data_IF_338838030931
#
_entry.id   IF_338838030931
#
_cell.length_a   1.000
_cell.length_b   1.000
_cell.length_c   1.000
_cell.angle_alpha   90.00
_cell.angle_beta   90.00
_cell.angle_gamma   90.00
#
_symmetry.space_group_name_H-M   'P 1'
#
loop_
_entity.id
_entity.type
_entity.pdbx_description
1 polymer ?
#
# COMPACT_ATOMS: atom_id res chain seq x y z
N UNK A 1 17.34 29.08 -52.16
CA UNK A 1 17.14 29.90 -50.71
C UNK A 1 15.76 29.21 -50.05
N UNK A 2 16.36 28.38 -49.26
CA UNK A 2 14.98 27.53 -48.67
C UNK A 2 15.23 27.13 -47.14
N UNK A 3 15.08 27.54 -46.00
CA UNK A 3 15.63 27.24 -45.04
C UNK A 3 15.09 25.64 -44.46
N UNK A 4 16.14 24.26 -44.21
CA UNK A 4 15.87 23.53 -42.92
C UNK A 4 15.66 23.97 -41.73
N UNK A 5 13.99 24.00 -41.32
CA UNK A 5 13.88 24.68 -39.87
C UNK A 5 14.79 23.00 -39.16
N UNK A 6 15.61 23.24 -38.52
CA UNK A 6 16.19 22.05 -37.68
C UNK A 6 15.37 22.18 -36.34
N UNK A 7 14.58 21.78 -35.82
CA UNK A 7 13.85 20.97 -34.69
C UNK A 7 14.89 20.63 -33.91
N UNK A 8 15.33 21.19 -32.98
CA UNK A 8 16.28 21.08 -31.74
C UNK A 8 15.33 19.95 -30.87
N UNK A 9 15.87 19.03 -31.19
CA UNK A 9 15.72 17.79 -29.97
C UNK A 9 15.79 18.34 -28.87
N UNK A 10 15.55 19.04 -27.88
CA UNK A 10 15.42 18.69 -26.46
C UNK A 10 15.83 17.65 -26.00
N UNK A 11 17.05 16.73 -25.82
CA UNK A 11 17.23 15.56 -25.07
C UNK A 11 16.88 16.03 -23.84
N UNK A 12 16.01 15.41 -22.93
CA UNK A 12 15.46 15.58 -21.64
C UNK A 12 16.40 14.94 -21.32
N UNK A 13 17.93 15.36 -20.56
CA UNK A 13 19.05 14.44 -20.00
C UNK A 13 17.77 13.76 -18.32
N UNK A 14 17.40 12.93 -18.42
CA UNK A 14 17.09 12.27 -17.21
C UNK A 14 18.27 12.68 -16.18
N UNK A 15 17.83 14.02 -15.08
CA UNK A 15 18.65 13.22 -13.83
C UNK A 15 19.14 12.62 -13.09
N UNK A 16 20.16 12.52 -12.52
CA UNK A 16 20.61 11.22 -11.77
C UNK A 16 20.06 11.66 -10.95
N UNK A 17 18.97 10.87 -9.87
CA UNK A 17 18.43 10.94 -8.76
C UNK A 17 18.72 9.97 -7.83
N UNK A 18 18.98 10.08 -6.48
CA UNK A 18 19.52 9.01 -5.70
C UNK A 18 18.22 9.11 -4.26
N UNK A 19 18.56 7.49 -3.54
CA UNK A 19 17.69 7.60 -2.71
C UNK A 19 17.98 8.87 -1.48
N UNK A 20 16.66 9.58 -0.97
CA UNK A 20 16.51 10.99 -0.64
C UNK A 20 16.30 12.31 -0.99
N UNK A 21 16.27 12.26 -2.65
CA UNK A 21 16.05 13.32 -3.12
C UNK A 21 14.47 13.71 -3.07
N UNK A 22 13.83 14.89 -3.26
CA UNK A 22 12.91 15.18 -2.90
C UNK A 22 12.53 15.65 -4.35
N UNK A 23 11.39 15.21 -4.94
CA UNK A 23 10.69 15.61 -6.10
C UNK A 23 9.47 15.60 -6.49
N UNK A 24 9.17 16.06 -6.84
CA UNK A 24 7.48 16.81 -7.44
C UNK A 24 6.96 15.54 -8.64
N UNK A 25 5.96 15.46 -8.57
CA UNK A 25 5.47 14.54 -9.36
C UNK A 25 3.48 14.52 -9.71
N UNK A 26 3.51 14.58 -10.49
CA UNK A 26 1.96 14.21 -10.81
C UNK A 26 1.47 12.74 -10.75
N UNK A 27 0.81 12.11 -10.60
CA UNK A 27 0.06 11.13 -10.25
C UNK A 27 -0.86 10.31 -11.21
N UNK A 28 -0.72 9.69 -12.37
CA UNK A 28 -1.24 9.03 -13.43
C UNK A 28 -2.41 8.42 -13.65
N UNK A 29 -1.73 7.31 -12.86
CA UNK A 29 -2.16 5.46 -12.68
C UNK A 29 -2.14 5.15 -11.48
N UNK A 30 -2.90 3.85 -11.24
CA UNK A 30 -2.43 2.87 -10.18
C UNK A 30 -1.79 1.88 -10.90
N UNK A 31 -0.87 1.35 -10.37
CA UNK A 31 -0.08 0.18 -10.82
C UNK A 31 -1.03 -1.31 -9.77
N UNK A 32 -0.81 -1.94 -10.34
CA UNK A 32 -1.13 -3.50 -9.05
C UNK A 32 -0.29 -3.27 -7.81
N UNK A 33 -0.50 -3.90 -6.89
CA UNK A 33 -0.28 -3.92 -5.31
C UNK A 33 -0.52 -2.31 -4.72
N UNK A 34 -1.37 -1.26 -5.65
CA UNK A 34 -1.90 -0.52 -5.23
C UNK A 34 -0.95 0.78 -5.21
N UNK A 35 0.19 0.63 -5.41
CA UNK A 35 1.04 1.55 -6.11
C UNK A 35 0.92 2.95 -7.13
N UNK A 36 0.94 4.21 -6.30
CA UNK A 36 0.85 5.35 -7.81
C UNK A 36 1.64 4.99 -8.43
N UNK A 37 1.13 5.82 -9.69
CA UNK A 37 2.47 5.70 -11.24
C UNK A 37 2.51 7.22 -11.78
N UNK A 38 3.43 7.81 -11.33
CA UNK A 38 3.67 9.21 -11.56
C UNK A 38 4.87 8.76 -12.70
N UNK A 39 5.12 10.16 -12.99
CA UNK A 39 6.44 10.36 -13.99
C UNK A 39 7.12 12.25 -14.14
N UNK A 40 8.29 11.68 -13.65
CA UNK A 40 9.76 13.22 -13.99
C UNK A 40 10.20 13.12 -14.65
N UNK A 41 10.69 13.74 -15.54
CA UNK A 41 11.49 13.87 -16.18
C UNK A 41 11.78 12.64 -17.58
N UNK A 42 10.19 12.06 -18.02
CA UNK A 42 10.07 11.32 -18.88
C UNK A 42 10.32 9.70 -18.21
N UNK A 43 10.84 9.83 -16.84
CA UNK A 43 10.86 8.70 -16.10
C UNK A 43 9.84 8.26 -15.17
N UNK A 44 9.51 6.89 -15.03
CA UNK A 44 8.51 6.36 -14.57
C UNK A 44 8.74 6.64 -12.65
N UNK A 45 8.03 7.17 -12.41
CA UNK A 45 8.39 6.31 -10.77
C UNK A 45 6.69 6.00 -9.48
N UNK A 46 7.15 5.13 -8.97
CA UNK A 46 6.35 4.39 -8.17
C UNK A 46 6.61 4.41 -6.76
N UNK A 47 5.27 5.19 -6.54
CA UNK A 47 5.22 5.83 -4.99
C UNK A 47 4.36 4.82 -4.05
N UNK A 48 4.24 4.42 -2.78
CA UNK A 48 3.55 4.34 -2.22
C UNK A 48 2.70 5.57 -1.45
N UNK A 49 1.40 5.45 -1.35
CA UNK A 49 0.14 6.15 -1.59
C UNK A 49 0.54 7.21 -2.57
N UNK A 50 -0.17 8.13 -2.69
CA UNK A 50 -0.79 9.47 -3.68
C UNK A 50 -2.13 8.36 -4.49
N UNK A 51 -2.53 9.42 -5.22
CA UNK A 51 -3.84 9.11 -6.29
C UNK A 51 -3.55 9.38 -7.63
N UNK A 52 -4.41 9.09 -8.39
CA UNK A 52 -4.33 9.33 -9.99
C UNK A 52 -5.15 10.99 -9.92
N UNK A 53 -4.58 11.81 -10.48
CA UNK A 53 -4.66 13.18 -10.66
C UNK A 53 -3.67 14.03 -9.78
N UNK A 54 -3.35 13.56 -8.45
CA UNK A 54 -2.82 14.20 -7.78
C UNK A 54 -1.61 14.68 -8.56
N UNK A 55 -1.00 16.19 -7.39
CA UNK A 55 0.49 16.52 -7.36
C UNK A 55 1.41 16.45 -6.49
N UNK A 56 2.44 16.02 -6.27
CA UNK A 56 2.95 15.23 -4.78
C UNK A 56 4.11 15.85 -4.35
N UNK A 57 5.02 15.89 -3.71
CA UNK A 57 6.38 15.95 -2.82
C UNK A 57 6.45 13.94 -3.06
N UNK A 58 7.41 13.53 -3.70
CA UNK A 58 7.73 11.88 -3.26
C UNK A 58 9.20 12.27 -2.82
N UNK A 59 9.61 11.15 -1.91
CA UNK A 59 10.72 10.61 -1.42
C UNK A 59 11.45 9.87 -2.19
N UNK A 60 12.32 9.96 -2.74
CA UNK A 60 13.24 8.55 -3.56
C UNK A 60 13.44 7.65 -2.87
N UNK A 61 13.34 6.15 -2.42
CA UNK A 61 13.88 4.87 -1.88
C UNK A 61 14.46 4.46 -2.16
N UNK A 62 14.45 4.42 -3.59
CA UNK A 62 15.51 3.06 -4.77
C UNK A 62 15.42 3.92 -6.07
N UNK A 63 16.51 4.82 -6.53
CA UNK A 63 17.08 5.06 -7.85
C UNK A 63 17.39 3.60 -8.88
N UNK A 64 16.47 4.02 -9.85
CA UNK A 64 16.73 2.49 -10.96
C UNK A 64 17.03 2.93 -12.37
N UNK A 65 17.33 2.11 -13.31
CA UNK A 65 17.92 2.63 -14.00
C UNK A 65 16.20 2.94 -15.18
N UNK A 66 15.69 1.74 -14.85
CA UNK A 66 14.15 1.86 -15.33
C UNK A 66 13.19 2.80 -15.15
N UNK A 67 13.00 2.78 -13.98
CA UNK A 67 12.09 3.41 -12.84
C UNK A 67 12.47 3.70 -11.68
N UNK A 68 12.51 4.68 -10.66
CA UNK A 68 12.32 5.10 -9.28
C UNK A 68 11.05 4.39 -8.86
N UNK A 69 11.61 4.02 -7.08
CA UNK A 69 10.75 3.92 -5.76
C UNK A 69 10.65 4.76 -5.22
N UNK A 70 9.38 5.40 -4.89
CA UNK A 70 9.47 6.39 -3.40
C UNK A 70 7.91 6.54 -2.64
N UNK A 71 8.22 7.49 -1.95
CA UNK A 71 6.91 7.26 -1.25
C UNK A 71 6.45 9.15 -0.86
N UNK A 72 5.14 8.91 -1.19
CA UNK A 72 4.74 10.33 -1.01
C UNK A 72 4.76 11.18 0.07
N UNK A 73 5.61 12.63 0.39
CA UNK A 73 5.92 12.94 1.76
C UNK A 73 4.86 13.99 1.75
N UNK A 74 4.32 14.69 0.79
CA UNK A 74 3.30 15.88 0.70
C UNK A 74 2.00 15.64 -0.66
N UNK A 75 1.13 16.31 -0.38
CA UNK A 75 0.17 15.88 -1.42
C UNK A 75 -0.19 17.64 -1.61
N UNK A 76 0.25 18.33 -2.98
CA UNK A 76 0.36 19.42 -3.27
C UNK A 76 -1.09 19.64 -3.40
N UNK A 77 -1.64 18.87 -4.56
CA UNK A 77 -2.82 19.11 -5.01
C UNK A 77 -3.25 18.02 -4.57
N UNK A 78 -4.95 17.83 -4.82
CA UNK A 78 -5.62 16.87 -4.07
C UNK A 78 -6.73 16.17 -5.05
N UNK A 79 -7.05 14.63 -5.77
CA UNK A 79 -7.30 14.69 -6.44
C UNK A 79 -8.93 14.43 -5.49
N UNK A 80 -9.93 14.91 -6.77
CA UNK A 80 -11.73 14.68 -6.61
C UNK A 80 -11.95 13.84 -5.85
N UNK A 81 -11.31 11.98 -6.12
CA UNK A 81 -11.65 11.36 -5.91
C UNK A 81 -11.29 10.59 -4.52
N UNK A 82 -10.43 11.33 -3.99
CA UNK A 82 -9.81 11.44 -2.33
C UNK A 82 -10.72 11.19 -1.58
N UNK A 83 -11.03 10.05 -0.72
CA UNK A 83 -12.17 10.25 0.85
C UNK A 83 -10.87 10.24 1.70
N UNK A 84 -11.38 10.27 3.03
CA UNK A 84 -10.70 10.39 4.19
C UNK A 84 -10.75 8.62 4.32
N UNK A 85 -9.26 8.34 5.16
CA UNK A 85 -9.45 6.80 5.20
C UNK A 85 -10.05 6.78 6.62
N UNK A 86 -11.19 5.67 6.86
CA UNK A 86 -11.33 5.74 8.16
C UNK A 86 -10.57 5.36 9.14
N UNK A 87 -9.77 4.51 8.60
CA UNK A 87 -8.88 3.29 9.52
C UNK A 87 -8.02 4.53 10.39
N UNK A 88 -7.67 4.63 11.91
CA UNK A 88 -6.30 5.46 12.05
C UNK A 88 -5.41 5.23 11.79
N UNK A 89 -4.84 3.66 11.38
CA UNK A 89 -3.65 3.17 11.05
C UNK A 89 -3.64 3.21 9.50
N UNK A 90 -4.23 3.79 8.79
CA UNK A 90 -4.08 3.87 6.88
C UNK A 90 -2.83 4.48 6.71
N UNK A 91 -2.20 5.33 7.21
CA UNK A 91 -0.97 5.76 6.56
C UNK A 91 0.06 5.16 7.44
N UNK A 92 0.34 3.60 8.11
CA UNK A 92 1.47 3.29 8.54
C UNK A 92 1.42 1.35 8.04
N UNK A 93 0.11 1.50 8.19
CA UNK A 93 -0.36 0.03 7.95
C UNK A 93 -0.29 -0.49 6.31
N UNK A 94 0.62 -2.21 6.57
CA UNK A 94 0.79 -2.69 5.24
C UNK A 94 -0.33 -3.35 4.56
N UNK A 95 -1.21 -3.37 5.15
CA UNK A 95 -2.62 -3.95 4.79
C UNK A 95 -3.77 -3.90 4.15
N UNK A 96 -3.89 -2.05 4.39
CA UNK A 96 -4.60 -1.77 3.08
C UNK A 96 -3.93 -0.35 2.44
N UNK A 97 -4.38 -0.32 0.88
CA UNK A 97 -3.22 0.85 0.00
C UNK A 97 -4.73 1.89 -0.50
N UNK A 98 -5.50 1.71 -0.50
CA UNK A 98 -6.46 2.30 -1.01
C UNK A 98 -8.22 2.82 0.13
N UNK A 99 -8.05 2.31 1.74
CA UNK A 99 -8.90 3.29 2.23
C UNK A 99 -9.62 4.67 1.76
N UNK A 100 -8.24 5.81 1.32
CA UNK A 100 -8.47 6.84 0.45
C UNK A 100 -8.89 7.47 -0.98
N UNK A 101 -9.07 6.35 -1.70
CA UNK A 101 -9.91 6.37 -2.63
C UNK A 101 -11.07 6.29 -2.59
N UNK A 102 -11.97 6.69 -2.78
CA UNK A 102 -14.07 6.65 -3.21
C UNK A 102 -13.65 4.81 -4.25
N UNK A 103 -14.83 4.55 -3.30
CA UNK A 103 -15.40 2.92 -3.58
C UNK A 103 -15.21 2.86 -5.40
N UNK A 104 -16.34 3.48 -5.79
CA UNK A 104 -16.19 3.42 -7.85
C UNK A 104 -14.87 3.52 -8.32
N UNK A 105 -14.17 4.29 -7.65
CA UNK A 105 -12.75 4.48 -8.30
C UNK A 105 -11.83 2.99 -8.15
N UNK A 106 -12.64 2.94 -6.48
CA UNK A 106 -11.30 0.93 -6.41
C UNK A 106 -12.05 -0.24 -7.46
N UNK A 107 -13.06 0.16 -7.68
CA UNK A 107 -14.15 -1.35 -8.57
C UNK A 107 -13.17 -0.98 -9.92
N UNK A 108 -13.36 0.80 -10.77
CA UNK A 108 -12.69 0.77 -12.09
C UNK A 108 -11.54 0.43 -11.83
N UNK A 109 -10.37 0.83 -11.11
CA UNK A 109 -9.09 0.29 -11.27
C UNK A 109 -8.40 -1.33 -11.02
N UNK A 110 -9.60 -2.09 -10.05
CA UNK A 110 -9.13 -3.57 -10.64
C UNK A 110 -9.58 -3.88 -11.69
N UNK A 111 -10.91 -3.29 -12.24
CA UNK A 111 -11.08 -3.93 -13.71
C UNK A 111 -10.53 -3.42 -14.70
N UNK A 112 -9.59 -2.29 -14.14
CA UNK A 112 -8.72 -2.05 -15.18
C UNK A 112 -7.15 -2.38 -15.48
N UNK A 113 -6.61 -2.67 -13.85
CA UNK A 113 -5.59 -3.98 -13.70
C UNK A 113 -6.37 -5.13 -14.65
N UNK A 114 -6.85 -5.51 -14.69
CA UNK A 114 -7.11 -6.82 -15.36
C UNK A 114 -7.14 -6.53 -16.42
N UNK A 115 -7.65 -5.69 -17.06
CA UNK A 115 -7.80 -4.94 -18.87
C UNK A 115 -6.09 -5.03 -19.39
N UNK A 116 -5.68 -4.48 -18.15
CA UNK A 116 -4.23 -4.06 -18.63
C UNK A 116 -3.45 -5.79 -18.62
N UNK A 117 -3.71 -6.39 -17.61
CA UNK A 117 -3.03 -7.50 -17.80
C UNK A 117 -3.32 -8.76 -18.83
N UNK A 118 -4.74 -8.59 -19.34
CA UNK A 118 -5.00 -9.19 -20.51
C UNK A 118 -4.71 -8.91 -22.00
N UNK A 119 -4.20 -7.26 -22.17
CA UNK A 119 -3.31 -6.65 -23.05
C UNK A 119 -2.29 -6.69 -23.29
N UNK A 120 -1.58 -6.34 -21.85
CA UNK A 120 -0.43 -6.43 -21.98
C UNK A 120 0.61 -7.68 -21.60
N UNK A 121 -0.14 -8.30 -21.03
CA UNK A 121 0.61 -9.76 -20.58
C UNK A 121 0.18 -11.10 -21.74
N UNK A 122 -1.18 -11.56 -21.88
CA UNK A 122 -1.60 -12.10 -22.66
C UNK A 122 -2.23 -11.78 -23.96
N UNK A 123 -1.68 -10.64 -24.42
CA UNK A 123 -2.02 -10.49 -25.70
C UNK A 123 -3.20 -10.56 -26.59
N UNK A 124 -4.03 -10.22 -25.56
CA UNK A 124 -5.62 -10.19 -26.01
C UNK A 124 -6.09 -8.66 -26.67
N UNK A 125 -6.32 -8.66 -28.02
CA UNK A 125 -6.80 -7.44 -29.14
C UNK A 125 -7.94 -6.84 -27.93
N UNK A 126 -8.90 -7.84 -28.34
CA UNK A 126 -10.48 -7.11 -27.68
C UNK A 126 -10.83 -8.09 -26.51
N UNK A 127 -11.15 -8.01 -25.25
CA UNK A 127 -12.08 -8.71 -24.18
C UNK A 127 -12.98 -8.03 -24.01
N UNK A 128 -14.27 -8.79 -24.16
CA UNK A 128 -15.95 -8.01 -23.19
C UNK A 128 -15.38 -8.53 -21.86
N UNK A 129 -14.52 -7.45 -21.15
CA UNK A 129 -14.64 -7.78 -19.60
C UNK A 129 -15.60 -7.13 -18.97
N UNK A 130 -16.61 -7.50 -18.02
CA UNK A 130 -17.17 -7.84 -17.09
C UNK A 130 -17.17 -6.51 -16.27
N UNK A 131 -18.33 -5.50 -15.72
CA UNK A 131 -17.72 -4.51 -14.44
C UNK A 131 -17.41 -5.23 -13.08
N UNK A 132 -16.57 -4.44 -12.23
CA UNK A 132 -15.86 -5.23 -11.13
C UNK A 132 -17.21 -5.56 -10.13
N UNK A 133 -17.69 -6.58 -9.76
CA UNK A 133 -18.82 -6.69 -8.65
C UNK A 133 -18.41 -6.09 -7.05
N UNK A 134 -19.60 -5.26 -7.03
CA UNK A 134 -19.08 -4.75 -5.53
C UNK A 134 -19.15 -5.28 -4.55
N UNK A 135 -18.13 -5.44 -3.23
CA UNK A 135 -18.34 -6.34 -1.64
C UNK A 135 -19.54 -5.98 -1.34
N UNK A 136 -20.12 -6.92 -0.76
CA UNK A 136 -21.61 -6.56 -0.17
C UNK A 136 -21.29 -5.95 1.13
N UNK A 137 -20.06 -6.00 1.67
CA UNK A 137 -19.76 -5.14 2.90
C UNK A 137 -18.47 -4.41 2.65
N UNK A 138 -17.63 -3.32 2.72
CA UNK A 138 -16.55 -2.05 2.42
C UNK A 138 -15.73 -2.97 3.43
N UNK A 139 -16.36 -3.42 4.92
CA UNK A 139 -15.30 -3.16 6.11
C UNK A 139 -16.11 -5.01 6.84
N UNK A 140 -15.45 -5.20 7.56
CA UNK A 140 -15.80 -6.07 8.87
C UNK A 140 -15.83 -7.44 7.20
N UNK A 141 -15.57 -7.34 6.92
CA UNK A 141 -15.82 -8.67 5.81
C UNK A 141 -14.48 -10.00 6.33
N UNK A 142 -13.45 -9.17 6.47
CA UNK A 142 -12.12 -10.28 6.85
C UNK A 142 -12.29 -11.41 8.19
N UNK A 143 -12.93 -12.85 7.83
CA UNK A 143 -12.80 -13.73 8.41
C UNK A 143 -11.30 -14.73 9.00
N UNK A 144 -10.43 -13.95 8.44
CA UNK A 144 -9.24 -15.04 9.25
C UNK A 144 -7.96 -13.59 9.16
N UNK A 145 -7.37 -13.65 9.86
CA UNK A 145 -6.59 -12.48 10.26
C UNK A 145 -5.46 -13.67 11.04
N UNK A 146 -4.29 -13.07 10.23
CA UNK A 146 -2.75 -12.95 11.09
C UNK A 146 -2.37 -11.95 11.72
N UNK A 147 -1.89 -11.96 13.40
CA UNK A 147 -1.17 -10.59 13.66
C UNK A 147 0.41 -11.44 14.15
N UNK A 148 1.78 -10.60 13.90
CA UNK A 148 2.69 -10.69 14.26
C UNK A 148 3.38 -10.44 15.29
N UNK A 149 3.77 -11.07 16.08
CA UNK A 149 4.79 -10.70 16.83
C UNK A 149 6.04 -9.96 16.40
N UNK A 150 6.49 -8.91 17.51
CA UNK A 150 8.13 -8.83 17.54
C UNK A 150 8.09 -8.32 18.61
N UNK A 151 9.91 -8.63 19.23
CA UNK A 151 10.27 -7.22 20.16
C UNK A 151 10.06 -6.11 20.11
N UNK A 152 9.90 -5.55 21.59
CA UNK A 152 9.65 -4.17 21.43
C UNK A 152 10.73 -3.37 22.52
N UNK A 153 11.77 -2.63 22.33
CA UNK A 153 12.77 -2.20 23.53
C UNK A 153 11.59 -1.78 24.93
N UNK A 154 10.63 -1.06 24.43
CA UNK A 154 9.81 -0.11 25.06
C UNK A 154 8.74 -0.93 26.05
N UNK A 155 8.53 -1.92 25.62
CA UNK A 155 6.60 -2.61 26.17
C UNK A 155 7.29 -4.12 25.97
N UNK A 156 8.86 -4.49 25.74
CA UNK A 156 9.21 -5.53 25.51
C UNK A 156 8.78 -6.57 24.36
N UNK A 157 7.13 -6.48 23.76
CA UNK A 157 6.50 -6.95 22.42
C UNK A 157 5.97 -6.30 21.85
N UNK A 158 5.70 -6.03 20.62
CA UNK A 158 4.45 -5.71 19.83
C UNK A 158 3.81 -6.64 19.39
N UNK A 159 2.36 -7.29 19.41
CA UNK A 159 1.58 -7.36 18.60
C UNK A 159 0.42 -7.04 17.74
N UNK A 160 0.76 -6.81 16.38
CA UNK A 160 0.08 -6.27 15.13
C UNK A 160 0.13 -6.71 13.79
N UNK A 161 0.59 -5.42 13.47
CA UNK A 161 0.48 -6.02 11.60
C UNK A 161 2.14 -5.09 11.17
N UNK A 162 2.03 -5.53 10.46
CA UNK A 162 3.72 -4.78 9.55
C UNK A 162 2.92 -3.61 8.99
N UNK A 163 4.62 -2.87 9.56
CA UNK A 163 4.11 -1.54 8.98
C UNK A 163 4.75 -1.03 7.33
N UNK A 164 3.67 -0.39 6.55
CA UNK A 164 4.02 -0.32 4.99
C UNK A 164 5.44 -0.12 4.82
N UNK A 165 5.73 -1.56 3.46
CA UNK A 165 6.64 -1.82 2.89
C UNK A 165 8.15 -2.07 4.02
N UNK A 166 7.47 -2.42 5.36
CA UNK A 166 9.11 -2.83 6.10
C UNK A 166 8.09 -3.70 6.83
N UNK A 167 8.95 -5.25 6.52
CA UNK A 167 8.42 -6.70 6.56
C UNK A 167 8.73 -6.80 8.47
N UNK A 168 9.91 -6.05 8.62
CA UNK A 168 10.49 -6.32 9.91
C UNK A 168 10.02 -5.15 11.00
N UNK A 169 9.03 -3.94 10.70
CA UNK A 169 8.38 -3.17 11.29
C UNK A 169 7.05 -3.80 11.74
N UNK A 170 6.60 -4.22 12.97
CA UNK A 170 5.15 -4.17 13.49
C UNK A 170 4.51 -3.21 14.23
N UNK A 171 3.84 -2.32 14.32
CA UNK A 171 3.26 -1.55 14.93
C UNK A 171 2.44 -2.39 15.55
N UNK A 172 1.96 -1.62 17.03
CA UNK A 172 0.96 -2.50 17.93
C UNK A 172 -0.81 -2.11 17.74
N UNK A 173 -1.04 -3.21 17.73
CA UNK A 173 -2.73 -3.15 16.84
C UNK A 173 -3.78 -2.73 18.04
N UNK A 174 -4.23 -1.58 17.96
CA UNK A 174 -5.24 -0.93 18.71
C UNK A 174 -6.81 -1.35 18.08
N UNK A 175 -6.92 -1.39 16.81
CA UNK A 175 -7.94 -1.50 15.90
C UNK A 175 -7.93 -1.85 14.28
N UNK A 176 -8.83 -2.82 13.54
CA UNK A 176 -8.67 -3.27 12.36
C UNK A 176 -10.58 -3.04 11.85
N UNK A 177 -10.43 -2.34 10.75
CA UNK A 177 -11.94 -2.26 10.33
C UNK A 177 -12.08 -3.05 9.25
N UNK A 178 -11.29 -4.14 8.86
CA UNK A 178 -11.60 -5.34 8.35
C UNK A 178 -11.98 -6.21 9.01
N UNK A 179 -11.87 -6.65 10.27
CA UNK A 179 -12.45 -7.41 11.24
C UNK A 179 -13.23 -7.33 11.84
N UNK A 180 -14.39 -8.19 12.78
CA UNK A 180 -15.34 -7.88 13.54
C UNK A 180 -14.68 -7.04 14.47
N UNK A 181 -15.67 -6.33 15.21
CA UNK A 181 -15.28 -5.54 16.61
C UNK A 181 -14.67 -6.93 17.96
N UNK A 182 -14.54 -8.28 17.64
CA UNK A 182 -14.33 -9.30 18.22
C UNK A 182 -12.89 -9.66 18.49
N UNK A 183 -12.41 -9.41 17.30
CA UNK A 183 -10.71 -9.08 16.85
C UNK A 183 -9.86 -8.49 17.74
N UNK A 184 -10.17 -7.32 17.75
CA UNK A 184 -9.41 -6.72 18.70
C UNK A 184 -9.42 -6.75 20.24
N UNK A 185 -10.58 -7.65 20.44
CA UNK A 185 -10.73 -7.53 21.58
C UNK A 185 -10.32 -8.95 21.97
N UNK A 186 -9.91 -10.12 21.28
CA UNK A 186 -9.61 -11.08 21.45
C UNK A 186 -7.50 -10.65 21.33
N UNK A 187 -7.35 -9.95 20.35
CA UNK A 187 -6.10 -9.27 20.19
C UNK A 187 -5.27 -8.79 21.37
N UNK A 188 -6.27 -7.82 22.28
CA UNK A 188 -5.99 -6.88 23.70
C UNK A 188 -6.05 -8.12 24.45
N UNK A 189 -6.85 -9.54 24.82
CA UNK A 189 -6.64 -10.47 25.51
C UNK A 189 -5.71 -11.00 25.75
N UNK A 190 -5.22 -11.27 24.72
CA UNK A 190 -4.02 -12.41 23.91
C UNK A 190 -3.15 -11.22 24.79
N UNK A 191 -2.76 -9.90 24.41
CA UNK A 191 -1.93 -9.67 25.04
C UNK A 191 -1.41 -9.35 26.20
N UNK A 192 -2.37 -9.29 27.04
CA UNK A 192 -2.41 -9.33 28.47
C UNK A 192 -1.92 -10.28 29.16
N UNK A 193 -2.48 -11.88 28.40
CA UNK A 193 -2.07 -13.08 28.89
C UNK A 193 -0.53 -13.38 28.61
N UNK A 194 0.39 -13.08 27.08
CA UNK A 194 1.50 -12.74 27.02
C UNK A 194 1.95 -11.92 28.23
N UNK A 195 2.13 -10.96 28.21
CA UNK A 195 2.72 -10.34 29.73
C UNK A 195 2.83 -11.18 30.71
N UNK A 196 1.67 -11.84 31.20
CA UNK A 196 1.53 -12.65 32.36
C UNK A 196 2.24 -13.93 32.30
N UNK A 197 2.48 -14.32 31.25
CA UNK A 197 2.88 -16.07 31.08
C UNK A 197 4.10 -15.98 30.98
N UNK A 198 5.55 -14.87 31.26
CA UNK A 198 6.60 -14.98 30.71
C UNK A 198 7.05 -15.63 29.20
N UNK A 199 6.24 -16.13 28.28
CA UNK A 199 6.59 -16.62 27.06
C UNK A 199 7.06 -14.93 26.00
N UNK A 200 8.14 -15.57 25.36
CA UNK A 200 8.74 -14.54 24.90
C UNK A 200 8.43 -14.48 23.16
N UNK A 201 7.91 -13.09 22.47
CA UNK A 201 7.72 -12.73 21.90
C UNK A 201 9.62 -13.45 20.62
N UNK A 202 8.63 -13.25 19.44
CA UNK A 202 9.54 -13.57 18.55
C UNK A 202 10.56 -12.47 17.49
N UNK A 203 11.65 -12.27 17.67
CA UNK A 203 12.61 -10.95 16.83
C UNK A 203 12.48 -11.51 15.56
N UNK A 204 11.88 -10.97 14.53
CA UNK A 204 12.31 -11.14 13.58
C UNK A 204 13.62 -10.52 12.68
N UNK A 205 14.24 -10.31 13.18
CA UNK A 205 15.95 -9.70 12.83
C UNK A 205 16.72 -10.75 13.09
N UNK A 206 16.74 -11.17 14.81
CA UNK A 206 17.69 -12.17 15.72
C UNK A 206 17.11 -13.55 15.31
N UNK A 207 15.94 -13.94 14.69
CA UNK A 207 15.43 -15.19 14.72
C UNK A 207 15.53 -15.96 15.59
N UNK A 208 14.99 -14.96 16.97
CA UNK A 208 14.75 -16.04 18.52
C UNK A 208 13.71 -16.02 18.72
N UNK A 209 13.21 -16.16 20.06
CA UNK A 209 12.23 -16.04 20.88
C UNK A 209 11.11 -17.01 19.96
N UNK A 210 9.70 -17.04 21.03
CA UNK A 210 8.78 -18.28 20.51
C UNK A 210 7.46 -18.06 19.96
N UNK A 211 6.62 -16.82 21.02
CA UNK A 211 5.63 -16.57 20.08
C UNK A 211 5.11 -15.61 18.26
N UNK A 212 5.43 -16.22 17.59
CA UNK A 212 5.69 -15.61 16.50
C UNK A 212 4.74 -15.01 15.73
N UNK A 213 3.20 -15.67 15.84
CA UNK A 213 1.95 -15.08 15.29
C UNK A 213 0.73 -15.90 16.14
N UNK A 214 0.03 -14.57 15.97
CA UNK A 214 -1.70 -15.11 16.61
C UNK A 214 -2.76 -14.79 15.53
N UNK A 215 -3.05 -16.38 15.12
CA UNK A 215 -3.76 -16.43 14.36
C UNK A 215 -5.57 -16.32 14.69
N UNK A 216 -6.13 -15.38 14.20
CA UNK A 216 -7.91 -15.53 14.27
C UNK A 216 -8.37 -15.85 13.28
N UNK A 217 -9.37 -16.99 13.13
CA UNK A 217 -10.44 -16.96 12.27
C UNK A 217 -12.12 -17.06 13.04
N UNK A 218 -12.59 -16.05 12.55
CA UNK A 218 -13.87 -16.39 12.67
C UNK A 218 -15.00 -17.13 11.89
N UNK A 219 -15.91 -17.74 11.60
CA UNK A 219 -16.30 -18.30 10.75
C UNK A 219 -17.85 -17.34 11.14
N UNK A 220 -18.07 -16.65 9.77
CA UNK A 220 -19.62 -16.64 9.67
C UNK A 220 -20.32 -17.24 8.93
N UNK A 221 -22.00 -17.57 9.68
CA UNK A 221 -22.69 -18.74 8.59
C UNK A 221 -22.83 -17.46 7.42
N UNK A 222 -22.86 -18.51 6.15
CA UNK A 222 -23.32 -17.84 5.07
C UNK A 222 -24.73 -18.11 5.27
N UNK A 223 -26.10 -18.11 4.39
CA UNK A 223 -28.03 -18.61 4.62
C UNK A 223 -27.21 -19.01 3.01
#
# INVERSE_FOLDING_TARGET
MTAFLKILSVSRTIMNRHPGDIVESKIKDLAYDGKAVGEIDGKIIFLNAGLPGEVVRARITKAGHKYDVGEVVEIIEKSGERVPAPCPHFDICGGCTWQDLNYERQLYYKRKQVDDCLKHIAKFEKVDLAETVPAPNKFHYRNKMEFSFNTDPENGFVLGLHRRGRFNEIFDLNECYLTSDKVPKIVNWFRTFVRESGMTAYDVVEHDGFLRFLMIRQTQNTD
#
